data_IF_779822251163
#
_entry.id   IF_779822251163
#
_cell.length_a   1.000
_cell.length_b   1.000
_cell.length_c   1.000
_cell.angle_alpha   90.00
_cell.angle_beta   90.00
_cell.angle_gamma   90.00
#
_symmetry.space_group_name_H-M   'P 1'
#
loop_
_entity.id
_entity.type
_entity.pdbx_description
1 polymer ?
#
# COMPACT_ATOMS: atom_id res chain seq x y z
N UNK A 1 19.72 -8.42 -0.33
CA UNK A 1 19.08 -7.21 -1.08
C UNK A 1 17.64 -7.46 -1.42
N UNK A 2 17.03 -8.65 -1.87
CA UNK A 2 15.56 -8.36 -2.30
C UNK A 2 15.05 -7.96 -0.66
N UNK A 3 15.33 -8.67 0.63
CA UNK A 3 14.90 -7.83 1.49
C UNK A 3 14.83 -6.61 1.72
N UNK A 4 16.03 -5.88 1.49
CA UNK A 4 15.98 -4.43 1.64
C UNK A 4 15.03 -4.08 0.84
N UNK A 5 14.76 -4.25 -0.57
CA UNK A 5 13.82 -3.77 -1.60
C UNK A 5 12.25 -4.02 -0.65
N UNK A 6 12.40 -4.90 0.01
CA UNK A 6 11.04 -5.30 0.72
C UNK A 6 10.96 -4.74 2.17
N UNK A 7 11.78 -4.46 2.95
CA UNK A 7 11.06 -3.86 4.09
C UNK A 7 11.08 -1.97 3.80
N UNK A 8 11.96 -1.75 2.61
CA UNK A 8 11.92 -0.06 2.63
C UNK A 8 10.61 0.44 1.72
N UNK A 9 9.94 -0.84 1.00
CA UNK A 9 8.09 -1.13 0.14
C UNK A 9 7.64 -0.93 0.91
N UNK A 10 7.53 -1.79 2.41
CA UNK A 10 6.39 -2.02 3.76
C UNK A 10 6.53 -0.46 3.97
N UNK A 11 7.99 -0.07 4.22
CA UNK A 11 7.87 1.06 5.11
C UNK A 11 7.95 2.03 4.72
N UNK A 12 7.45 2.75 3.23
CA UNK A 12 6.90 3.47 2.25
C UNK A 12 5.21 3.25 2.39
N UNK A 13 4.59 1.55 2.05
CA UNK A 13 3.13 1.11 1.81
C UNK A 13 2.57 1.62 3.11
N UNK A 14 3.11 1.44 4.49
CA UNK A 14 2.74 1.76 5.76
C UNK A 14 2.50 3.26 6.13
N UNK A 15 3.46 4.00 5.64
CA UNK A 15 3.09 5.18 6.03
C UNK A 15 2.57 5.85 4.65
N UNK A 16 2.52 5.16 3.69
CA UNK A 16 1.27 6.34 2.62
C UNK A 16 -0.36 5.64 3.62
N UNK A 17 -0.58 4.43 4.59
CA UNK A 17 -1.97 4.28 5.39
C UNK A 17 -2.20 5.27 6.42
N UNK A 18 -0.93 5.30 6.67
CA UNK A 18 -0.85 6.76 7.42
C UNK A 18 -1.50 8.24 6.97
N UNK A 19 -0.91 8.21 5.79
CA UNK A 19 -1.48 9.50 4.64
C UNK A 19 -2.99 9.04 4.42
N UNK A 20 -3.05 8.24 4.19
CA UNK A 20 -4.72 7.82 3.78
C UNK A 20 -5.28 8.15 4.04
N UNK A 21 -5.42 8.27 5.95
CA UNK A 21 -5.80 8.61 7.37
C UNK A 21 -6.59 9.82 7.11
N UNK A 22 -5.77 10.63 6.69
CA UNK A 22 -5.53 12.28 7.12
C UNK A 22 -6.30 12.59 5.53
N UNK A 23 -6.07 12.04 4.47
CA UNK A 23 -6.62 11.87 2.78
C UNK A 23 -7.94 11.06 2.90
N UNK A 24 -8.54 10.79 3.49
CA UNK A 24 -9.77 10.34 4.18
C UNK A 24 -9.93 9.04 2.46
N UNK A 25 -9.04 8.37 2.40
CA UNK A 25 -8.94 7.50 1.43
C UNK A 25 -10.25 6.25 1.62
N UNK A 26 -11.03 5.71 2.50
CA UNK A 26 -11.99 5.37 2.52
C UNK A 26 -13.50 5.62 1.81
N UNK A 27 -13.11 7.24 1.35
CA UNK A 27 -14.22 7.51 0.63
C UNK A 27 -14.52 7.64 -0.66
N UNK A 28 -12.99 7.01 -1.04
CA UNK A 28 -12.89 6.75 -2.80
C UNK A 28 -12.74 5.14 -3.01
N UNK A 29 -12.63 4.35 -1.57
CA UNK A 29 -12.34 2.75 -2.27
C UNK A 29 -13.70 2.03 -2.39
N UNK A 30 -13.44 1.67 -3.63
CA UNK A 30 -15.26 1.00 -3.97
C UNK A 30 -15.87 0.40 -2.75
N UNK A 31 -15.20 -0.36 -1.47
CA UNK A 31 -15.76 -1.16 -0.95
C UNK A 31 -16.16 -0.90 0.62
N UNK A 32 -15.74 0.73 0.72
CA UNK A 32 -16.26 1.49 1.80
C UNK A 32 -16.50 3.02 1.70
N UNK A 33 -16.34 3.68 0.18
CA UNK A 33 -17.19 4.72 -0.53
C UNK A 33 -18.52 4.98 -0.09
N UNK A 34 -18.92 4.16 -0.16
CA UNK A 34 -20.72 3.69 0.33
C UNK A 34 -21.15 4.34 1.89
N UNK A 35 -19.90 4.12 2.71
CA UNK A 35 -20.42 3.93 4.16
C UNK A 35 -20.60 5.49 4.65
N UNK A 36 -21.25 5.73 5.43
CA UNK A 36 -21.35 7.02 6.55
C UNK A 36 -20.01 7.35 6.50
N UNK A 37 -19.72 8.89 7.32
CA UNK A 37 -18.16 8.74 7.52
C UNK A 37 -17.91 8.22 8.58
N UNK A 38 -18.42 8.53 9.90
CA UNK A 38 -17.67 8.09 10.88
C UNK A 38 -17.23 6.25 10.47
N UNK A 39 -18.18 5.23 10.18
CA UNK A 39 -18.45 3.95 9.63
C UNK A 39 -17.52 3.80 8.83
N UNK A 40 -17.55 4.10 7.81
CA UNK A 40 -16.28 4.57 6.65
C UNK A 40 -15.09 4.23 7.55
N UNK A 41 -14.74 5.32 8.00
CA UNK A 41 -13.62 5.66 8.78
C UNK A 41 -12.58 4.41 9.85
N UNK A 42 -14.23 4.29 10.72
CA UNK A 42 -13.67 3.16 11.67
C UNK A 42 -13.64 1.80 11.08
N UNK A 43 -14.18 1.45 10.05
CA UNK A 43 -13.83 0.25 9.49
C UNK A 43 -12.60 0.62 8.50
N UNK A 44 -12.14 1.51 7.80
CA UNK A 44 -11.16 1.57 7.46
C UNK A 44 -9.83 1.29 8.49
N UNK A 45 -10.05 1.94 9.79
CA UNK A 45 -9.12 1.66 11.08
C UNK A 45 -8.77 0.09 11.35
N UNK A 46 -9.91 -0.33 11.41
CA UNK A 46 -10.14 -1.80 12.25
C UNK A 46 -9.82 -2.42 11.06
N UNK A 47 -9.47 -2.50 9.81
CA UNK A 47 -9.50 -3.87 8.68
C UNK A 47 -7.73 -3.48 8.69
N UNK A 48 -7.40 -2.19 8.98
CA UNK A 48 -5.73 -2.58 8.74
C UNK A 48 -5.28 -3.57 10.22
N UNK A 49 -5.75 -3.87 11.39
CA UNK A 49 -5.17 -4.58 12.36
C UNK A 49 -4.88 -5.82 11.79
N UNK A 50 -5.87 -6.85 11.05
CA UNK A 50 -5.60 -8.00 10.88
C UNK A 50 -4.87 -7.90 9.44
N UNK A 51 -5.17 -6.76 8.47
CA UNK A 51 -4.22 -6.55 7.49
C UNK A 51 -2.61 -7.18 7.83
N UNK A 52 -2.16 -5.79 8.52
CA UNK A 52 -1.14 -5.54 9.40
C UNK A 52 -0.54 -6.98 9.66
N UNK A 53 -1.05 -7.49 10.92
CA UNK A 53 -1.06 -8.57 10.86
C UNK A 53 -0.79 -10.10 9.89
N UNK A 54 -1.38 -9.78 9.41
CA UNK A 54 -0.98 -11.15 7.92
C UNK A 54 0.22 -10.23 7.08
N UNK A 55 0.56 -8.71 6.81
CA UNK A 55 1.83 -8.51 6.22
C UNK A 55 2.79 -8.89 7.08
N UNK A 56 2.80 -8.71 8.50
CA UNK A 56 4.06 -8.82 8.83
C UNK A 56 4.24 -10.58 9.18
N UNK A 57 3.28 -11.00 9.86
CA UNK A 57 3.61 -12.11 10.25
C UNK A 57 4.12 -13.71 8.80
N UNK A 58 3.12 -13.47 7.88
CA UNK A 58 3.93 -13.81 6.83
C UNK A 58 4.58 -13.21 5.28
N UNK A 59 4.54 -11.66 5.19
CA UNK A 59 5.34 -11.06 4.37
C UNK A 59 6.73 -10.69 4.82
N UNK A 60 6.56 -9.84 5.83
CA UNK A 60 8.12 -9.21 6.88
C UNK A 60 8.45 -10.60 7.45
N UNK A 61 8.28 -11.98 7.93
CA UNK A 61 8.58 -13.06 8.63
C UNK A 61 9.54 -13.73 7.67
N UNK A 62 9.13 -13.53 6.07
CA UNK A 62 9.76 -14.15 5.15
C UNK A 62 9.62 -13.86 3.38
N UNK A 63 10.92 -12.48 3.54
CA UNK A 63 10.66 -11.97 2.30
C UNK A 63 10.23 -12.70 0.90
N UNK A 64 10.67 -14.07 0.94
CA UNK A 64 10.14 -14.59 -0.06
C UNK A 64 9.27 -15.51 -0.60
N UNK A 65 8.09 -15.40 0.93
CA UNK A 65 7.38 -15.92 0.72
C UNK A 65 5.96 -15.08 -0.38
N UNK A 66 5.10 -15.95 -0.59
CA UNK A 66 4.20 -15.89 -1.80
C UNK A 66 3.58 -14.71 -1.16
N UNK A 67 3.43 -13.92 0.41
CA UNK A 67 2.58 -12.83 0.82
C UNK A 67 3.17 -11.70 0.08
N UNK A 68 4.73 -12.07 0.30
CA UNK A 68 5.88 -10.41 0.08
C UNK A 68 5.79 -10.67 -1.25
N UNK A 69 5.86 -11.39 -1.88
CA UNK A 69 5.44 -11.29 -3.58
C UNK A 69 4.31 -10.58 -3.53
N UNK A 70 3.63 -11.20 -3.04
CA UNK A 70 1.88 -10.51 -3.93
C UNK A 70 1.82 -9.15 -3.32
N UNK A 71 2.25 -8.90 -2.23
CA UNK A 71 2.52 -7.08 -1.75
C UNK A 71 3.43 -6.38 -3.15
N UNK A 72 4.31 -6.94 -3.05
CA UNK A 72 5.53 -6.48 -3.85
C UNK A 72 4.53 -6.00 -5.17
N UNK A 73 3.67 -7.27 -5.85
CA UNK A 73 3.17 -6.92 -7.04
C UNK A 73 1.72 -5.91 -7.12
N UNK A 74 1.11 -5.91 -5.83
CA UNK A 74 0.08 -5.28 -5.48
C UNK A 74 0.86 -3.69 -5.29
N UNK A 75 1.66 -3.76 -4.89
CA UNK A 75 2.69 -1.89 -4.58
C UNK A 75 2.34 -1.44 -6.01
N UNK A 76 3.10 -2.31 -7.28
CA UNK A 76 3.00 -1.72 -8.37
C UNK A 76 1.96 -0.87 -8.86
N UNK A 77 0.71 -2.05 -8.85
CA UNK A 77 -0.53 -1.86 -9.42
C UNK A 77 -1.21 -0.75 -8.66
N UNK A 78 -1.20 -0.40 -7.24
CA UNK A 78 -1.04 0.47 -6.34
C UNK A 78 -0.62 1.94 -6.90
N UNK A 79 0.39 1.73 -7.41
CA UNK A 79 0.71 3.67 -8.10
C UNK A 79 -0.13 3.66 -8.78
N UNK A 80 -0.44 2.57 -10.06
CA UNK A 80 -1.32 2.52 -11.48
C UNK A 80 -3.24 2.69 -10.48
N UNK A 81 -3.40 2.40 -9.45
CA UNK A 81 -5.29 2.74 -8.89
C UNK A 81 -4.79 4.57 -8.18
N UNK A 82 -3.90 5.12 -7.51
CA UNK A 82 -3.75 6.21 -7.72
C UNK A 82 -3.58 6.99 -9.02
N UNK A 83 -3.12 6.64 -9.56
CA UNK A 83 -2.87 7.56 -10.98
C UNK A 83 -4.30 7.45 -11.33
N UNK A 84 -5.01 6.42 -11.76
CA UNK A 84 -5.82 6.19 -12.17
C UNK A 84 -7.40 6.45 -12.01
N UNK A 85 -7.18 7.39 -10.19
CA UNK A 85 -8.04 7.64 -9.18
C UNK A 85 -7.66 8.82 -8.85
N UNK A 86 -6.47 9.75 -9.59
CA UNK A 86 -6.26 11.10 -9.26
C UNK A 86 -6.82 11.64 -9.76
N UNK A 87 -8.20 11.91 -10.42
CA UNK A 87 -8.67 13.23 -10.70
C UNK A 87 -10.69 12.67 -10.14
N UNK A 88 -10.37 11.80 -8.99
CA UNK A 88 -12.15 11.41 -8.68
C UNK A 88 -11.70 13.09 -7.80
N UNK A 89 -13.36 13.10 -7.33
CA UNK A 89 -13.36 14.30 -7.04
C UNK A 89 -13.48 14.44 -5.43
N UNK A 90 -13.46 13.20 -4.69
CA UNK A 90 -13.08 13.03 -3.18
C UNK A 90 -11.29 12.56 -3.00
N UNK A 91 -10.63 12.47 -4.24
CA UNK A 91 -9.03 12.51 -4.18
C UNK A 91 -8.21 13.43 -3.26
N UNK A 92 -7.84 13.25 -2.12
CA UNK A 92 -6.90 14.05 -1.49
C UNK A 92 -5.56 13.88 -1.52
N UNK A 93 -5.11 12.91 -2.69
CA UNK A 93 -3.54 12.70 -2.96
C UNK A 93 -3.17 13.56 -3.43
N UNK A 94 -2.79 15.13 -3.48
CA UNK A 94 -2.47 16.00 -4.58
C UNK A 94 -0.92 16.94 -4.00
N UNK A 95 -0.66 16.32 -3.42
CA UNK A 95 0.47 16.71 -2.87
C UNK A 95 2.04 15.84 -2.83
N UNK A 96 3.13 16.53 -2.74
CA UNK A 96 4.61 15.80 -2.90
C UNK A 96 4.42 14.66 -2.24
N UNK A 97 4.61 14.84 -1.06
CA UNK A 97 4.34 13.87 -0.33
C UNK A 97 3.78 12.47 -0.28
N UNK A 98 2.79 12.63 -0.56
CA UNK A 98 1.76 11.43 -0.84
C UNK A 98 2.20 10.30 -1.66
N UNK A 99 2.63 11.57 -3.16
CA UNK A 99 2.82 10.68 -4.67
C UNK A 99 4.69 10.37 -4.00
N UNK A 100 5.36 10.96 -3.66
CA UNK A 100 6.68 9.97 -2.37
C UNK A 100 6.29 8.89 -2.04
N UNK A 101 5.15 8.62 -1.16
CA UNK A 101 5.32 7.63 -0.64
C UNK A 101 4.35 6.62 -1.15
N UNK A 102 3.71 6.64 -2.41
CA UNK A 102 2.91 5.59 -3.36
C UNK A 102 4.13 5.37 -3.89
N UNK A 103 4.45 6.66 -4.77
CA UNK A 103 5.86 5.92 -5.72
C UNK A 103 7.25 5.13 -5.02
N UNK A 104 7.32 5.43 -3.66
CA UNK A 104 8.45 4.99 -3.17
C UNK A 104 8.12 3.30 -2.76
N UNK A 105 6.40 3.28 -2.83
CA UNK A 105 6.36 1.99 -2.27
C UNK A 105 6.34 0.90 -4.01
N UNK A 106 5.57 1.87 -4.61
CA UNK A 106 6.17 0.89 -6.06
C UNK A 106 7.12 0.58 -6.29
N UNK A 107 7.93 1.41 -6.28
CA UNK A 107 9.54 1.20 -6.98
C UNK A 107 10.43 0.13 -5.78
N UNK A 108 9.76 0.06 -4.97
CA UNK A 108 10.61 -0.84 -3.63
C UNK A 108 9.69 -2.53 -4.06
N UNK A 109 8.91 -2.46 -4.95
CA UNK A 109 8.01 -3.84 -5.14
C UNK A 109 8.52 -4.01 -5.99
N UNK A 110 9.14 -3.38 -7.12
CA UNK A 110 9.60 -3.48 -8.46
C UNK A 110 11.16 -4.16 -8.28
N UNK A 111 11.64 -3.55 -7.19
CA UNK A 111 13.44 -3.62 -7.06
C UNK A 111 13.60 -4.80 -6.36
N UNK A 112 12.32 -5.42 -5.43
CA UNK A 112 12.33 -6.68 -4.91
C UNK A 112 11.86 -7.25 -5.57
N UNK A 113 10.87 -7.38 -6.76
CA UNK A 113 10.68 -8.94 -7.62
C UNK A 113 11.83 -8.75 -8.49
N UNK A 114 12.27 -7.79 -8.92
CA UNK A 114 13.52 -7.77 -10.04
C UNK A 114 14.90 -8.97 -9.52
N UNK A 115 15.25 -8.61 -7.98
CA UNK A 115 16.29 -9.09 -7.42
C UNK A 115 16.10 -10.26 -7.43
N UNK A 116 14.60 -10.73 -6.58
CA UNK A 116 13.97 -12.00 -6.10
C UNK A 116 13.86 -13.23 -7.28
N UNK A 117 13.93 -12.48 -8.80
CA UNK A 117 13.98 -13.53 -9.71
C UNK A 117 15.24 -13.99 -10.16
N UNK A 118 16.12 -12.90 -10.33
CA UNK A 118 17.63 -12.91 -10.59
C UNK A 118 18.61 -14.06 -9.36
N UNK A 119 18.10 -14.44 -8.48
CA UNK A 119 18.39 -15.13 -7.21
C UNK A 119 18.61 -16.58 -7.73
N UNK A 120 17.45 -17.32 -9.03
CA UNK A 120 17.65 -18.61 -9.37
C UNK A 120 18.68 -19.06 -9.65
#
# INVERSE_FOLDING_TARGET
MAELFYVIMLGFFLTHELDAMQRHEWRILPLTSFLPEETGRQTFVWMHVPLFAVLFYFGAGDPTSSVATGLSAFAIIHVGLHWLFRNHPKNEFNNPVSWALILGAGLGGAGHLAVSQLAI
#
